data_IF_528938239169
#
_entry.id   IF_528938239169
#
_cell.length_a   1.000
_cell.length_b   1.000
_cell.length_c   1.000
_cell.angle_alpha   90.00
_cell.angle_beta   90.00
_cell.angle_gamma   90.00
#
_symmetry.space_group_name_H-M   'P 1'
#
loop_
_entity.id
_entity.type
_entity.pdbx_description
1 polymer ?
#
# COMPACT_ATOMS: atom_id res chain seq x y z
N UNK A 1 -6.38 -0.93 14.43
CA UNK A 1 -6.62 -2.24 13.93
C UNK A 1 -6.29 -2.75 12.48
N UNK A 2 -5.82 -3.56 12.00
CA UNK A 2 -5.07 -3.53 10.80
C UNK A 2 -5.52 -3.77 9.77
N UNK A 3 -7.06 -4.27 10.06
CA UNK A 3 -8.41 -4.16 8.91
C UNK A 3 -9.19 -3.17 9.28
N UNK A 4 -8.83 -2.08 9.81
CA UNK A 4 -9.77 -1.09 9.73
C UNK A 4 -9.21 -0.04 8.31
N UNK A 5 -10.23 0.91 7.97
CA UNK A 5 -10.41 2.30 7.24
C UNK A 5 -10.55 3.46 8.34
N UNK A 6 -10.22 4.69 7.50
CA UNK A 6 -10.69 5.56 8.08
C UNK A 6 -11.45 6.02 6.43
N UNK A 7 -12.64 6.01 5.98
CA UNK A 7 -13.17 6.91 4.95
C UNK A 7 -13.63 8.13 5.42
N UNK A 8 -12.53 8.90 4.82
CA UNK A 8 -12.80 11.01 5.22
C UNK A 8 -13.75 11.58 4.59
N UNK A 9 -14.50 10.87 3.55
CA UNK A 9 -15.49 11.48 2.86
C UNK A 9 -16.80 11.23 3.51
N UNK A 10 -17.13 10.26 4.13
CA UNK A 10 -18.15 9.77 5.39
C UNK A 10 -17.91 10.34 6.40
N UNK A 11 -16.69 10.08 6.89
CA UNK A 11 -15.93 10.44 7.86
C UNK A 11 -16.44 9.30 8.76
N UNK A 12 -16.36 8.00 8.52
CA UNK A 12 -16.29 6.93 9.53
C UNK A 12 -15.45 5.94 9.06
N UNK A 13 -14.91 5.56 10.81
CA UNK A 13 -13.56 4.52 10.33
C UNK A 13 -14.59 3.40 10.09
N UNK A 14 -14.65 2.82 8.78
CA UNK A 14 -14.92 1.26 8.15
C UNK A 14 -14.23 0.17 8.94
N UNK A 15 -14.48 -0.34 9.57
CA UNK A 15 -13.64 -2.22 10.01
C UNK A 15 -14.98 -2.80 9.86
N UNK A 16 -14.11 -4.34 9.52
CA UNK A 16 -14.68 -5.42 9.50
C UNK A 16 -14.98 -6.30 10.81
N UNK A 17 -15.91 -6.65 11.40
CA UNK A 17 -16.46 -7.51 12.73
C UNK A 17 -16.94 -8.80 12.62
N UNK A 18 -16.81 -9.83 13.09
CA UNK A 18 -17.77 -11.13 13.02
C UNK A 18 -18.94 -11.09 13.95
N UNK A 19 -18.91 -10.14 14.97
CA UNK A 19 -20.16 -10.08 15.86
C UNK A 19 -20.32 -8.47 16.03
N UNK A 20 -21.93 -8.31 16.42
CA UNK A 20 -22.23 -7.40 17.01
C UNK A 20 -21.79 -6.62 18.39
N UNK A 21 -21.28 -5.38 18.45
CA UNK A 21 -20.59 -4.70 19.89
C UNK A 21 -20.54 -3.57 20.13
N UNK A 22 -20.44 -2.70 21.28
CA UNK A 22 -20.55 -1.40 21.26
C UNK A 22 -18.25 -1.12 21.08
N UNK A 23 -18.31 -0.46 19.82
CA UNK A 23 -16.74 0.31 20.08
C UNK A 23 -16.79 1.24 19.72
N UNK A 24 -15.08 1.84 20.59
CA UNK A 24 -14.49 2.86 20.85
C UNK A 24 -13.44 3.33 19.76
N UNK A 25 -13.20 4.45 19.46
CA UNK A 25 -12.21 4.92 18.74
C UNK A 25 -11.09 5.64 19.64
N UNK A 26 -9.78 4.79 19.83
CA UNK A 26 -8.63 5.44 20.39
C UNK A 26 -7.66 5.89 19.67
N UNK A 27 -7.50 6.85 19.56
CA UNK A 27 -5.55 7.01 19.32
C UNK A 27 -4.60 7.05 19.96
N UNK A 28 -3.45 5.70 18.78
CA UNK A 28 -2.32 5.63 19.65
C UNK A 28 -1.24 6.67 18.44
N UNK A 29 -0.72 7.58 19.29
CA UNK A 29 0.53 8.12 18.51
C UNK A 29 1.85 7.21 17.89
N UNK A 30 2.03 6.71 17.49
CA UNK A 30 2.94 5.79 16.51
C UNK A 30 4.11 7.15 16.08
N UNK A 31 5.04 7.44 16.77
CA UNK A 31 6.50 7.85 16.73
C UNK A 31 7.23 7.05 15.80
N UNK A 32 7.57 7.12 14.39
CA UNK A 32 8.15 6.68 13.53
C UNK A 32 9.62 7.21 13.21
N UNK A 33 10.46 6.99 14.18
CA UNK A 33 11.54 7.78 13.35
C UNK A 33 12.66 6.44 13.54
N UNK A 34 12.73 6.54 12.05
CA UNK A 34 13.57 5.90 11.29
C UNK A 34 14.61 7.11 10.41
N UNK A 35 15.98 6.64 10.92
CA UNK A 35 16.89 7.81 10.14
C UNK A 35 17.38 7.54 8.91
N UNK A 36 16.78 6.57 8.22
CA UNK A 36 17.79 6.19 6.87
C UNK A 36 15.77 6.09 6.19
N UNK A 37 14.59 6.82 5.92
CA UNK A 37 13.55 6.97 5.46
C UNK A 37 13.61 8.21 5.09
N UNK A 38 14.04 9.39 5.91
CA UNK A 38 13.59 10.78 5.79
C UNK A 38 13.56 11.25 4.22
N UNK A 39 14.65 11.02 3.43
CA UNK A 39 13.51 11.37 2.33
C UNK A 39 13.75 10.06 1.19
N UNK A 40 13.37 9.39 1.21
CA UNK A 40 13.09 7.78 0.85
C UNK A 40 11.85 8.03 0.15
N UNK A 41 11.01 7.41 -1.09
CA UNK A 41 9.90 7.67 -1.84
C UNK A 41 9.10 7.12 -1.10
N UNK A 42 9.06 6.09 -0.48
CA UNK A 42 8.28 5.36 0.54
C UNK A 42 8.07 5.33 1.56
N UNK A 43 8.71 6.94 2.61
CA UNK A 43 8.82 7.24 4.14
C UNK A 43 6.99 6.74 4.50
N UNK A 44 6.16 7.47 3.58
CA UNK A 44 4.70 7.51 4.03
C UNK A 44 4.16 6.07 3.93
N UNK A 45 4.66 5.11 3.03
CA UNK A 45 4.27 3.91 3.10
C UNK A 45 5.11 2.92 4.36
N UNK A 46 5.99 3.42 4.54
CA UNK A 46 6.49 2.94 5.68
C UNK A 46 6.34 2.89 7.04
N UNK A 47 5.64 4.40 7.12
CA UNK A 47 5.29 4.62 8.45
C UNK A 47 3.98 4.13 8.27
N UNK A 48 3.07 4.32 7.33
CA UNK A 48 1.79 3.52 7.68
C UNK A 48 1.73 2.26 7.89
N UNK A 49 2.92 1.03 7.46
CA UNK A 49 2.57 -0.38 7.73
C UNK A 49 3.04 -0.50 9.43
N UNK A 50 4.15 0.30 9.57
CA UNK A 50 4.96 0.58 11.09
C UNK A 50 3.92 1.08 11.92
N UNK A 51 3.01 2.32 11.98
CA UNK A 51 1.89 2.59 12.88
C UNK A 51 0.93 1.29 13.12
N UNK A 52 0.32 0.60 12.00
CA UNK A 52 -0.25 -0.32 12.48
C UNK A 52 -0.08 -2.01 12.41
N UNK A 53 1.53 -1.83 12.42
CA UNK A 53 2.49 -3.01 13.13
C UNK A 53 2.52 -4.12 12.50
N UNK A 54 1.88 -3.70 10.71
CA UNK A 54 2.43 -4.86 9.65
C UNK A 54 3.73 -5.18 9.78
N UNK A 55 4.40 -4.25 9.28
CA UNK A 55 6.31 -4.53 9.42
C UNK A 55 6.75 -3.41 10.48
N UNK A 56 7.76 -3.98 11.09
CA UNK A 56 8.81 -3.55 11.86
C UNK A 56 10.47 -3.17 11.36
N UNK A 57 10.73 -1.98 12.00
CA UNK A 57 12.10 -1.62 11.92
C UNK A 57 13.18 -3.00 11.85
N UNK A 58 14.20 -2.71 11.58
CA UNK A 58 15.20 -3.53 11.82
C UNK A 58 16.02 -3.71 13.47
N UNK A 59 16.11 -2.52 14.08
CA UNK A 59 17.12 -1.64 15.02
C UNK A 59 16.87 -0.86 15.03
N UNK A 60 18.09 -0.12 15.78
CA UNK A 60 18.53 1.02 15.48
C UNK A 60 18.65 2.33 15.09
N UNK A 61 17.18 2.39 15.40
CA UNK A 61 16.31 3.74 14.61
C UNK A 61 16.63 3.34 13.17
N UNK A 62 16.55 2.19 12.58
CA UNK A 62 16.58 1.52 11.25
C UNK A 62 15.49 0.84 10.34
N UNK A 63 15.19 1.48 9.02
CA UNK A 63 13.90 -0.11 8.42
C UNK A 63 14.29 -0.70 7.51
N UNK A 64 15.71 0.00 7.05
CA UNK A 64 16.74 -0.36 5.69
C UNK A 64 15.42 -0.56 4.50
N UNK A 65 14.68 0.59 4.03
CA UNK A 65 13.93 -0.03 3.12
C UNK A 65 14.27 -0.36 1.82
N UNK A 66 15.23 -0.38 1.34
CA UNK A 66 16.29 -0.54 0.04
C UNK A 66 16.93 -2.31 0.21
N UNK A 67 16.38 -2.86 1.63
CA UNK A 67 16.91 -4.65 1.52
C UNK A 67 15.74 -4.75 1.16
N UNK A 68 16.37 -6.46 0.49
CA UNK A 68 15.27 -7.03 0.52
C UNK A 68 14.60 -7.42 1.14
N UNK A 69 12.95 -7.49 0.41
CA UNK A 69 12.13 -8.36 1.73
C UNK A 69 12.02 -9.98 1.37
N UNK A 70 12.47 -10.85 2.72
CA UNK A 70 11.96 -12.19 2.59
C UNK A 70 10.63 -12.60 2.51
N UNK A 71 10.56 -14.30 2.11
CA UNK A 71 8.95 -15.06 1.95
C UNK A 71 8.64 -15.03 3.38
N UNK A 72 9.61 -15.46 4.69
CA UNK A 72 8.59 -15.77 5.70
C UNK A 72 8.95 -13.98 6.64
N UNK A 73 9.06 -12.96 6.31
CA UNK A 73 9.02 -11.83 6.39
C UNK A 73 7.35 -11.19 5.89
N UNK A 74 7.40 -11.68 4.50
CA UNK A 74 6.25 -11.44 4.21
C UNK A 74 4.90 -11.71 4.35
N UNK A 75 4.99 -13.09 4.64
CA UNK A 75 4.15 -14.06 5.20
C UNK A 75 3.64 -13.75 6.82
N UNK A 76 4.45 -13.04 7.78
CA UNK A 76 4.40 -12.35 8.74
C UNK A 76 3.85 -11.19 8.40
N UNK A 77 4.12 -10.63 7.55
CA UNK A 77 2.98 -9.04 7.68
C UNK A 77 1.48 -9.40 7.09
N UNK A 78 1.31 -10.07 6.30
CA UNK A 78 0.02 -10.88 5.87
C UNK A 78 -0.59 -11.04 7.31
N UNK A 79 -0.26 -11.96 7.87
CA UNK A 79 -0.45 -12.45 8.91
C UNK A 79 -0.81 -11.47 10.12
N UNK A 80 0.01 -11.13 10.43
CA UNK A 80 -0.04 -9.46 11.18
C UNK A 80 -1.62 -8.65 10.64
N UNK A 81 -1.75 -8.46 9.13
CA UNK A 81 -2.93 -7.75 8.42
C UNK A 81 -4.12 -8.87 9.10
N UNK A 82 -3.84 -9.85 8.90
CA UNK A 82 -4.69 -10.93 9.65
C UNK A 82 -5.22 -11.14 10.89
N UNK A 83 -4.66 -10.59 11.58
CA UNK A 83 -4.63 -10.25 13.40
C UNK A 83 -4.93 -11.92 13.77
N UNK A 84 -3.73 -12.56 12.96
CA UNK A 84 -3.85 -13.93 13.17
C UNK A 84 -4.17 -14.70 14.52
N UNK A 85 -4.39 -15.70 15.18
CA UNK A 85 -4.30 -16.22 16.62
C UNK A 85 -2.97 -17.01 16.32
N UNK A 86 -1.66 -15.98 17.16
CA UNK A 86 -0.44 -17.10 17.24
C UNK A 86 -0.50 -18.31 17.80
N UNK A 87 -1.45 -18.66 19.07
CA UNK A 87 -1.99 -19.89 19.60
C UNK A 87 -2.62 -21.04 18.73
N UNK A 88 -3.14 -20.77 17.58
CA UNK A 88 -3.72 -21.72 16.60
C UNK A 88 -2.88 -22.17 16.08
N UNK A 89 -1.84 -22.17 15.58
CA UNK A 89 -0.61 -22.51 14.63
C UNK A 89 0.83 -22.87 15.38
N UNK A 90 1.13 -23.91 16.13
CA UNK A 90 2.29 -24.12 16.85
C UNK A 90 3.25 -25.04 16.33
N UNK A 91 3.07 -25.54 15.21
CA UNK A 91 4.00 -26.47 14.35
C UNK A 91 3.93 -25.97 13.14
N UNK A 92 5.40 -25.88 12.21
CA UNK A 92 5.47 -26.12 11.06
C UNK A 92 4.92 -27.57 10.15
N UNK A 93 4.72 -27.15 9.23
CA UNK A 93 4.01 -28.05 7.61
C UNK A 93 5.47 -28.54 6.98
N UNK A 94 6.46 -27.36 7.12
CA UNK A 94 7.57 -27.58 6.24
C UNK A 94 8.69 -27.56 7.29
N UNK A 95 9.81 -28.57 7.00
CA UNK A 95 10.80 -29.07 7.61
C UNK A 95 11.99 -27.83 7.31
N UNK A 96 12.00 -26.91 6.72
CA UNK A 96 12.81 -25.63 6.85
C UNK A 96 12.50 -24.63 7.86
N UNK A 97 11.46 -24.50 8.63
CA UNK A 97 10.70 -23.60 9.46
C UNK A 97 11.12 -24.24 10.75
N UNK A 98 12.14 -23.35 11.42
CA UNK A 98 12.29 -23.72 13.05
C UNK A 98 11.13 -23.59 14.00
N UNK A 99 11.01 -24.08 14.94
CA UNK A 99 9.20 -23.91 15.73
C UNK A 99 9.84 -22.90 16.73
N UNK A 100 10.83 -22.04 16.65
CA UNK A 100 11.08 -20.96 17.87
C UNK A 100 11.49 -19.93 16.75
N UNK A 101 10.94 -19.59 15.22
CA UNK A 101 10.98 -18.70 14.45
C UNK A 101 9.91 -18.07 14.50
N UNK A 102 10.07 -16.25 14.68
CA UNK A 102 9.05 -15.20 14.32
C UNK A 102 8.05 -15.65 13.88
N UNK A 103 8.31 -16.19 12.53
CA UNK A 103 7.65 -16.33 11.46
C UNK A 103 6.89 -17.67 11.47
N UNK A 104 7.30 -18.68 12.10
CA UNK A 104 6.96 -20.06 12.30
C UNK A 104 5.78 -20.07 12.21
N UNK A 105 4.67 -19.73 12.75
CA UNK A 105 2.95 -19.59 13.02
C UNK A 105 2.28 -18.90 11.92
N UNK A 106 3.20 -17.69 11.33
CA UNK A 106 2.55 -17.23 10.21
C UNK A 106 2.72 -17.82 9.02
N UNK A 107 3.89 -18.78 8.59
CA UNK A 107 3.96 -19.47 8.15
C UNK A 107 2.99 -20.73 7.71
N UNK A 108 2.57 -21.18 8.93
CA UNK A 108 1.93 -22.61 8.95
C UNK A 108 0.69 -22.08 9.57
N UNK A 109 -0.18 -21.15 9.28
CA UNK A 109 -1.35 -20.23 8.97
C UNK A 109 -1.54 -20.40 7.42
N UNK A 110 -0.58 -19.41 6.90
CA UNK A 110 -0.54 -19.20 5.46
C UNK A 110 -0.19 -20.50 4.83
N UNK A 111 0.00 -21.53 5.10
CA UNK A 111 0.12 -22.56 4.31
C UNK A 111 -1.37 -23.42 4.42
N UNK A 112 -2.14 -23.25 5.66
CA UNK A 112 -3.45 -24.31 6.00
C UNK A 112 -4.53 -23.37 5.52
N UNK A 113 -4.53 -22.10 4.89
CA UNK A 113 -4.96 -21.60 4.43
C UNK A 113 -5.03 -21.27 3.02
N UNK A 114 -3.62 -22.06 2.44
CA UNK A 114 -3.66 -21.87 0.60
C UNK A 114 -3.35 -20.87 0.22
N UNK A 115 -2.93 -19.81 1.25
CA UNK A 115 -2.08 -18.44 0.89
C UNK A 115 -0.56 -18.84 0.01
N UNK A 116 0.09 -19.99 0.83
CA UNK A 116 1.41 -20.74 0.16
C UNK A 116 1.16 -21.97 0.06
N UNK A 117 2.19 -22.32 -1.24
CA UNK A 117 2.26 -24.07 -1.50
C UNK A 117 3.73 -24.72 -0.68
N UNK A 118 4.87 -23.55 -0.65
CA UNK A 118 6.27 -23.65 -0.75
C UNK A 118 6.40 -23.68 -1.38
N UNK A 119 8.29 -24.40 -2.48
CA UNK A 119 8.76 -24.50 -2.99
C UNK A 119 8.87 -25.61 -3.40
N UNK A 120 8.56 -26.87 -2.79
CA UNK A 120 8.68 -28.14 -3.26
C UNK A 120 9.53 -29.11 -2.03
N UNK A 121 9.82 -30.17 -1.87
CA UNK A 121 10.19 -30.87 -0.98
C UNK A 121 10.07 -30.68 0.39
N UNK A 122 8.87 -30.48 0.68
CA UNK A 122 8.55 -29.86 2.14
C UNK A 122 9.32 -28.77 2.62
N UNK A 123 9.54 -27.79 1.97
CA UNK A 123 10.37 -26.50 1.88
C UNK A 123 9.80 -25.22 1.65
N UNK A 124 9.73 -24.53 2.53
CA UNK A 124 9.30 -23.05 2.21
C UNK A 124 10.30 -22.17 2.17
N UNK A 125 11.61 -22.20 1.99
CA UNK A 125 12.11 -20.87 2.13
C UNK A 125 12.35 -20.02 2.82
N UNK A 126 12.09 -19.54 4.18
CA UNK A 126 11.66 -17.96 4.71
C UNK A 126 12.74 -17.43 4.67
N UNK A 127 13.90 -17.47 4.11
CA UNK A 127 14.76 -16.55 4.19
C UNK A 127 15.24 -16.33 3.32
N UNK A 128 14.58 -16.68 2.12
CA UNK A 128 15.02 -16.46 0.83
C UNK A 128 14.25 -14.76 0.12
N UNK A 129 14.73 -14.34 -0.72
CA UNK A 129 14.31 -13.02 -1.14
C UNK A 129 13.05 -13.61 -1.80
N UNK A 130 11.72 -13.17 -1.42
CA UNK A 130 10.59 -12.94 -2.55
C UNK A 130 10.34 -12.38 -3.67
N UNK A 131 10.27 -12.85 -4.52
CA UNK A 131 9.93 -12.50 -6.33
C UNK A 131 8.71 -11.31 -6.20
N UNK A 132 8.87 -10.46 -7.50
CA UNK A 132 7.74 -10.02 -7.55
C UNK A 132 5.90 -10.69 -7.87
N UNK A 133 6.49 -11.64 -8.44
CA UNK A 133 5.75 -12.68 -9.12
C UNK A 133 4.84 -13.93 -7.77
N UNK A 134 6.07 -13.81 -6.74
CA UNK A 134 5.65 -15.03 -6.05
C UNK A 134 4.61 -13.57 -4.80
N UNK A 135 5.32 -12.62 -4.96
CA UNK A 135 4.76 -11.65 -4.04
C UNK A 135 3.16 -11.39 -4.61
N UNK A 136 2.71 -11.22 -5.42
CA UNK A 136 1.36 -11.31 -6.74
C UNK A 136 0.54 -12.34 -6.32
N UNK A 137 1.16 -13.16 -6.26
CA UNK A 137 0.53 -14.94 -6.24
C UNK A 137 -0.07 -15.02 -4.45
N UNK A 138 0.45 -14.92 -3.93
CA UNK A 138 0.67 -14.20 -2.03
C UNK A 138 -0.53 -12.99 -1.37
N UNK A 139 -0.13 -12.45 -2.07
CA UNK A 139 -1.48 -10.81 -1.91
C UNK A 139 -2.75 -11.96 -2.48
N UNK A 140 -2.85 -12.59 -4.04
CA UNK A 140 -4.28 -12.50 -4.65
C UNK A 140 -4.70 -13.57 -3.69
N UNK A 141 -3.84 -14.63 -3.04
CA UNK A 141 -4.51 -15.62 -2.50
C UNK A 141 -4.89 -15.29 -1.17
N UNK A 142 -4.50 -14.09 -0.34
CA UNK A 142 -4.43 -13.86 1.04
C UNK A 142 -5.81 -13.07 0.79
N UNK A 143 -5.92 -12.26 -0.07
CA UNK A 143 -7.50 -11.38 -0.43
C UNK A 143 -8.54 -12.46 -0.58
N UNK A 144 -8.52 -13.57 -1.01
CA UNK A 144 -9.52 -14.88 -1.36
C UNK A 144 -9.67 -14.96 0.47
N UNK A 145 -8.93 -15.62 1.43
CA UNK A 145 -8.84 -16.27 2.17
C UNK A 145 -9.27 -15.09 3.13
N UNK A 146 -9.21 -13.87 3.02
CA UNK A 146 -10.15 -12.91 3.39
C UNK A 146 -11.55 -12.20 3.49
N UNK A 147 -11.66 -12.83 2.18
CA UNK A 147 -12.94 -12.40 1.05
C UNK A 147 -13.14 -11.17 1.14
N UNK A 148 -11.96 -10.74 0.49
CA UNK A 148 -11.62 -9.62 -0.24
C UNK A 148 -11.56 -9.90 -2.10
N UNK A 149 -12.90 -9.48 -2.39
CA UNK A 149 -12.71 -9.49 -4.27
C UNK A 149 -12.10 -8.55 -4.61
N UNK A 150 -11.15 -8.75 -5.32
CA UNK A 150 -9.79 -7.77 -5.45
C UNK A 150 -10.84 -7.61 -7.26
N UNK A 151 -10.94 -5.90 -6.62
CA UNK A 151 -11.59 -4.62 -7.41
C UNK A 151 -10.76 -4.82 -8.81
N UNK A 152 -11.95 -4.65 -10.47
CA UNK A 152 -10.73 -4.19 -11.64
C UNK A 152 -10.83 -2.57 -11.33
N UNK A 153 -10.72 -1.80 -10.67
CA UNK A 153 -10.20 -0.50 -10.93
C UNK A 153 -9.01 0.38 -12.22
N UNK A 154 -8.15 -0.44 -12.04
CA UNK A 154 -7.32 -0.19 -13.39
C UNK A 154 -7.89 -0.91 -14.62
N UNK A 155 -7.26 -0.77 -16.01
CA UNK A 155 -7.43 -1.33 -16.86
C UNK A 155 -6.65 -2.01 -16.96
N UNK A 156 -6.66 -3.35 -17.89
CA UNK A 156 -5.83 -4.15 -17.80
C UNK A 156 -4.46 -3.57 -18.75
N UNK A 157 -3.12 -3.91 -17.97
CA UNK A 157 -1.73 -3.30 -18.81
C UNK A 157 -1.32 -4.56 -18.86
N UNK A 158 -0.47 -4.63 -20.24
CA UNK A 158 0.07 -5.53 -20.50
C UNK A 158 1.75 -5.28 -20.65
N UNK A 159 2.33 -5.73 -19.30
CA UNK A 159 4.00 -5.33 -18.85
C UNK A 159 4.84 -5.52 -20.48
N UNK A 160 6.06 -5.14 -20.28
CA UNK A 160 6.90 -4.98 -21.44
C UNK A 160 7.34 -6.51 -21.50
N UNK A 161 7.36 -7.26 -19.78
CA UNK A 161 7.98 -8.25 -19.76
C UNK A 161 7.72 -9.11 -19.85
N UNK A 162 5.99 -9.30 -19.99
CA UNK A 162 5.02 -10.42 -19.79
C UNK A 162 5.60 -11.48 -19.97
N UNK A 163 6.45 -11.85 -21.03
CA UNK A 163 6.64 -13.15 -21.53
C UNK A 163 7.08 -13.28 -20.58
N UNK A 164 8.18 -12.98 -19.26
CA UNK A 164 9.02 -13.99 -18.41
C UNK A 164 8.29 -14.07 -16.80
N UNK A 165 6.38 -13.68 -17.09
CA UNK A 165 5.99 -13.90 -15.75
C UNK A 165 5.56 -15.78 -16.18
N UNK A 166 5.40 -16.10 -15.20
CA UNK A 166 5.54 -17.28 -14.88
C UNK A 166 4.06 -17.78 -15.21
N UNK A 167 3.78 -18.91 -15.70
CA UNK A 167 2.48 -19.33 -16.20
C UNK A 167 1.64 -19.51 -15.25
N UNK A 168 1.85 -20.30 -13.67
CA UNK A 168 1.02 -20.06 -12.43
C UNK A 168 1.11 -19.25 -11.68
N UNK A 169 1.87 -17.44 -12.50
CA UNK A 169 1.55 -16.30 -11.99
C UNK A 169 0.64 -15.24 -12.81
N UNK A 170 0.48 -15.58 -14.01
CA UNK A 170 -0.25 -14.54 -14.79
C UNK A 170 -1.76 -13.75 -13.99
N UNK A 171 -2.76 -15.20 -13.79
CA UNK A 171 -3.63 -14.68 -13.46
C UNK A 171 -3.54 -13.80 -12.16
N UNK A 172 -2.57 -14.09 -11.42
CA UNK A 172 -2.58 -12.95 -10.09
C UNK A 172 -2.04 -11.78 -10.42
N UNK A 173 -1.22 -11.80 -11.37
CA UNK A 173 0.04 -10.65 -11.57
C UNK A 173 -1.20 -9.64 -12.40
N UNK A 174 -1.62 -10.39 -13.08
CA UNK A 174 -3.08 -9.57 -14.01
C UNK A 174 -4.36 -8.94 -12.98
N UNK A 175 -4.23 -10.03 -11.99
CA UNK A 175 -5.81 -9.35 -10.70
C UNK A 175 -5.25 -8.10 -9.69
N UNK A 176 -4.02 -8.46 -9.41
CA UNK A 176 -3.48 -7.16 -8.09
C UNK A 176 -3.03 -6.28 -9.52
N UNK A 177 -2.83 -5.90 -10.89
CA UNK A 177 -2.13 -5.04 -11.74
C UNK A 177 -3.55 -4.38 -11.94
N UNK A 178 -4.43 -4.88 -12.13
CA UNK A 178 -6.10 -4.54 -12.52
C UNK A 178 -6.69 -3.59 -11.14
N UNK A 179 -6.31 -4.47 -9.47
CA UNK A 179 -6.56 -3.75 -8.54
C UNK A 179 -5.98 -2.04 -8.29
N UNK A 180 -4.67 -2.13 -8.83
CA UNK A 180 -3.77 -1.26 -8.28
C UNK A 180 -2.73 -1.27 -7.39
N UNK A 181 -2.73 -2.59 -6.92
CA UNK A 181 -1.64 -2.84 -5.68
C UNK A 181 -0.44 -3.04 -6.09
N UNK A 182 -0.45 -3.77 -7.08
CA UNK A 182 0.94 -3.53 -7.99
C UNK A 182 1.13 -3.11 -9.84
N UNK A 183 1.84 -1.66 -9.16
CA UNK A 183 1.88 -1.03 -10.14
C UNK A 183 3.00 -1.38 -11.36
N UNK A 184 3.57 -1.89 -11.45
CA UNK A 184 4.71 -2.51 -12.04
C UNK A 184 6.05 -0.75 -11.81
N UNK A 185 7.40 -1.29 -12.10
CA UNK A 185 8.67 -0.27 -12.52
C UNK A 185 8.53 0.51 -13.67
N UNK A 186 9.42 1.01 -13.65
CA UNK A 186 9.62 2.30 -15.06
C UNK A 186 9.82 1.18 -16.41
N UNK A 187 9.39 1.90 -17.21
CA UNK A 187 9.65 1.60 -18.62
C UNK A 187 8.46 0.16 -18.77
N UNK A 188 7.67 0.27 -18.16
CA UNK A 188 6.39 -1.05 -18.26
C UNK A 188 6.64 -2.15 -17.77
N UNK A 189 7.58 -2.61 -17.15
CA UNK A 189 8.05 -3.86 -16.64
C UNK A 189 7.35 -4.20 -15.56
N UNK A 190 7.03 -5.17 -14.93
CA UNK A 190 7.29 -6.33 -13.64
C UNK A 190 7.63 -6.74 -12.96
N UNK A 191 9.05 -7.28 -13.56
CA UNK A 191 10.15 -7.88 -13.49
C UNK A 191 9.97 -9.13 -12.41
N UNK A 192 9.35 -10.12 -12.65
CA UNK A 192 8.77 -10.95 -12.04
C UNK A 192 9.57 -11.90 -11.16
N UNK A 193 10.52 -12.11 -11.48
CA UNK A 193 11.87 -12.95 -11.20
C UNK A 193 12.98 -12.34 -10.34
N UNK A 194 12.67 -10.33 -10.02
CA UNK A 194 13.07 -9.55 -9.61
C UNK A 194 12.61 -9.90 -8.01
N UNK A 195 13.69 -9.34 -7.10
CA UNK A 195 13.06 -9.47 -5.64
C UNK A 195 12.35 -8.34 -5.30
N UNK A 196 11.34 -8.23 -3.86
CA UNK A 196 10.98 -6.92 -3.66
C UNK A 196 11.79 -6.35 -2.55
N UNK A 197 12.11 -5.43 -2.64
CA UNK A 197 12.77 -4.07 -1.49
C UNK A 197 11.20 -4.11 -0.43
N UNK A 198 11.86 -3.87 0.91
CA UNK A 198 11.04 -3.36 1.78
C UNK A 198 9.97 -2.27 1.97
N UNK A 199 10.55 -1.21 0.93
CA UNK A 199 10.26 -0.38 0.86
C UNK A 199 9.00 -0.23 -0.31
N UNK A 200 9.48 -1.51 -1.27
CA UNK A 200 8.34 -1.66 -2.53
C UNK A 200 7.31 -2.64 -1.59
N UNK A 201 7.35 -2.93 -0.97
CA UNK A 201 6.55 -4.11 -0.32
C UNK A 201 5.63 -3.31 1.15
N UNK A 202 6.01 -2.04 1.79
CA UNK A 202 5.58 -1.50 1.81
C UNK A 202 4.31 -0.26 1.76
N UNK A 203 4.83 0.01 -0.10
CA UNK A 203 4.03 0.78 -0.59
C UNK A 203 2.74 -0.44 -1.13
N UNK A 204 2.69 -1.56 -1.58
CA UNK A 204 1.99 -2.82 -1.84
C UNK A 204 1.22 -2.70 -0.72
N UNK A 205 1.52 -3.49 0.43
CA UNK A 205 0.73 -3.19 1.63
C UNK A 205 -0.49 -2.25 1.94
N UNK A 206 0.20 -1.31 1.80
CA UNK A 206 -0.50 0.12 1.89
C UNK A 206 -1.27 0.15 1.19
N UNK A 207 -1.67 0.19 -0.23
CA UNK A 207 -2.05 -0.06 -1.35
C UNK A 207 -3.19 -0.61 -1.10
N UNK A 208 -3.11 -2.11 -0.51
CA UNK A 208 -4.09 -3.03 -0.31
C UNK A 208 -5.12 -2.99 0.56
N UNK A 209 -4.50 -2.45 2.16
CA UNK A 209 -5.00 -2.11 2.85
C UNK A 209 -5.95 -0.40 2.65
N UNK A 210 -5.63 0.42 1.80
CA UNK A 210 -6.46 1.66 0.65
C UNK A 210 -7.59 0.88 0.12
N UNK A 211 -7.25 0.16 -0.70
CA UNK A 211 -8.01 -0.50 -1.25
C UNK A 211 -9.10 -1.68 -0.97
N UNK A 212 -8.99 -2.12 0.24
CA UNK A 212 -9.68 -2.91 1.29
C UNK A 212 -11.18 -1.90 1.37
N UNK A 213 -10.74 -0.66 1.68
CA UNK A 213 -11.57 0.38 2.24
C UNK A 213 -12.31 1.31 1.17
N UNK A 214 -11.60 1.67 -0.16
CA UNK A 214 -12.34 2.28 -0.66
C UNK A 214 -11.63 2.30 -2.23
N UNK A 215 -12.19 1.55 -3.19
CA UNK A 215 -11.44 1.52 -4.60
C UNK A 215 -10.93 2.87 -5.31
N UNK A 216 -11.55 4.18 -4.74
CA UNK A 216 -11.09 5.51 -5.39
C UNK A 216 -9.60 5.66 -4.92
N UNK A 217 -9.10 4.97 -4.23
CA UNK A 217 -7.77 5.38 -3.85
C UNK A 217 -6.61 4.50 -4.48
N UNK A 218 -7.36 4.15 -6.08
CA UNK A 218 -6.01 3.84 -6.83
C UNK A 218 -6.18 4.83 -7.96
N UNK A 219 -7.18 5.68 -7.77
CA UNK A 219 -7.64 6.85 -9.31
C UNK A 219 -6.81 8.22 -8.75
N UNK A 220 -6.42 8.99 -9.66
CA UNK A 220 -5.69 9.92 -9.32
C UNK A 220 -4.22 9.76 -9.42
N UNK A 221 -3.31 10.70 -8.75
CA UNK A 221 -1.79 10.55 -8.31
C UNK A 221 -1.61 9.40 -7.45
N UNK A 222 -0.51 8.36 -7.98
CA UNK A 222 -0.13 7.10 -7.51
C UNK A 222 0.98 6.86 -8.16
N UNK A 223 1.87 6.50 -7.10
CA UNK A 223 3.70 5.91 -6.73
C UNK A 223 3.72 4.77 -7.53
N UNK A 224 4.24 4.63 -8.48
CA UNK A 224 4.59 3.03 -9.13
C UNK A 224 5.54 2.18 -8.07
N UNK A 225 5.77 1.38 -8.55
CA UNK A 225 6.89 0.50 -7.93
C UNK A 225 8.52 0.71 -7.79
N UNK A 226 8.70 2.01 -8.55
CA UNK A 226 9.93 2.38 -9.14
C UNK A 226 10.30 4.12 -8.42
N UNK A 227 9.51 3.93 -7.31
CA UNK A 227 8.76 5.48 -6.71
C UNK A 227 8.72 6.52 -7.95
N UNK A 228 8.33 6.41 -8.85
CA UNK A 228 8.13 7.26 -10.10
C UNK A 228 6.40 7.53 -10.10
N UNK A 229 5.89 9.17 -10.06
CA UNK A 229 4.76 9.30 -10.22
C UNK A 229 3.86 9.07 -11.37
N UNK A 230 2.57 8.44 -11.22
CA UNK A 230 1.51 8.31 -12.52
C UNK A 230 0.30 9.38 -11.84
N UNK A 231 -0.56 9.16 -13.13
CA UNK A 231 -2.18 9.48 -12.35
C UNK A 231 -2.84 9.00 -13.40
N UNK A 232 -4.12 8.36 -12.67
CA UNK A 232 -5.22 7.51 -13.15
C UNK A 232 -6.56 8.55 -13.27
N UNK A 233 -7.08 8.12 -14.56
CA UNK A 233 -8.85 8.82 -14.54
C UNK A 233 -9.14 7.34 -15.32
N UNK A 234 -10.62 7.65 -14.17
CA UNK A 234 -10.91 5.97 -14.69
C UNK A 234 -10.27 4.91 -14.86
N UNK A 235 -10.02 4.61 -13.95
CA UNK A 235 -9.09 3.26 -14.44
C UNK A 235 -7.17 3.33 -15.61
N UNK A 236 -7.04 4.51 -16.20
CA UNK A 236 -6.41 4.40 -17.07
C UNK A 236 -5.03 5.71 -16.67
N UNK A 237 -4.10 5.21 -17.16
CA UNK A 237 -2.90 6.01 -16.36
C UNK A 237 -2.90 7.22 -17.98
N UNK A 238 -2.82 8.16 -17.54
CA UNK A 238 -2.75 9.57 -18.01
C UNK A 238 -1.53 9.64 -19.01
N UNK A 239 -1.54 9.75 -20.12
CA UNK A 239 -0.26 9.89 -21.10
C UNK A 239 0.17 11.10 -21.68
N UNK A 240 1.16 11.65 -22.15
CA UNK A 240 1.13 13.30 -22.98
C UNK A 240 1.19 14.25 -21.97
N UNK A 241 0.25 15.34 -22.19
CA UNK A 241 0.56 16.18 -21.79
C UNK A 241 -1.13 16.78 -21.09
N UNK A 242 -0.94 16.74 -20.11
CA UNK A 242 -2.46 17.22 -19.00
C UNK A 242 -2.31 18.48 -18.36
N UNK A 243 -3.05 18.96 -17.56
CA UNK A 243 -3.21 20.20 -16.94
C UNK A 243 -4.18 19.44 -15.75
N UNK A 244 -3.37 19.28 -14.45
CA UNK A 244 -3.92 18.66 -13.49
C UNK A 244 -4.14 19.59 -12.26
N UNK A 245 -4.96 20.45 -11.94
CA UNK A 245 -5.16 21.61 -10.82
C UNK A 245 -4.52 22.78 -11.18
N UNK A 246 -4.72 23.20 -12.08
CA UNK A 246 -3.68 24.53 -12.73
C UNK A 246 -2.76 24.11 -13.34
N UNK A 247 -1.68 23.09 -12.86
CA UNK A 247 -0.51 22.72 -13.31
C UNK A 247 -0.55 21.87 -14.48
N UNK A 248 0.29 21.91 -15.80
CA UNK A 248 0.94 21.74 -16.17
C UNK A 248 1.49 20.28 -15.95
N UNK A 249 1.55 19.25 -16.42
CA UNK A 249 2.09 17.81 -15.93
C UNK A 249 2.26 17.06 -17.39
N UNK A 250 3.77 16.50 -17.84
CA UNK A 250 3.94 15.45 -18.87
C UNK A 250 4.35 14.53 -18.45
N UNK A 251 3.30 13.27 -18.97
CA UNK A 251 3.91 11.69 -18.72
C UNK A 251 4.33 10.97 -20.20
N UNK A 252 5.28 10.41 -19.75
CA UNK A 252 5.27 9.98 -20.85
C UNK A 252 4.62 8.34 -21.45
N UNK A 253 4.85 7.53 -22.64
CA UNK A 253 4.16 6.49 -22.95
C UNK A 253 3.69 5.58 -22.10
N UNK A 254 3.71 5.40 -21.10
CA UNK A 254 3.46 4.59 -19.73
C UNK A 254 2.78 5.39 -18.75
N UNK A 255 2.67 6.80 -18.44
CA UNK A 255 1.72 7.28 -17.70
C UNK A 255 2.70 7.76 -16.61
N UNK A 256 4.13 7.98 -16.90
CA UNK A 256 5.07 7.66 -15.49
C UNK A 256 5.70 9.58 -15.67
N UNK A 257 5.19 10.23 -14.85
CA UNK A 257 6.10 11.77 -14.82
C UNK A 257 7.30 11.79 -14.65
N UNK A 258 8.34 12.50 -14.76
CA UNK A 258 9.23 12.95 -14.31
C UNK A 258 9.15 14.12 -13.08
N UNK A 259 8.48 15.09 -13.47
CA UNK A 259 7.55 15.85 -13.01
C UNK A 259 6.78 15.11 -11.59
N UNK A 260 7.62 15.19 -10.78
CA UNK A 260 7.38 15.36 -9.77
C UNK A 260 6.42 15.89 -9.14
N UNK A 261 5.10 15.95 -8.39
CA UNK A 261 4.03 17.48 -8.76
C UNK A 261 5.12 18.22 -7.94
N UNK A 262 5.41 19.05 -8.26
CA UNK A 262 6.59 20.15 -7.95
C UNK A 262 5.67 21.52 -7.73
N UNK A 263 6.24 22.72 -7.03
CA UNK A 263 5.33 24.16 -7.35
C UNK A 263 4.24 23.86 -7.27
N UNK A 264 3.21 23.40 -6.83
CA UNK A 264 1.96 24.23 -6.27
C UNK A 264 2.58 25.60 -5.33
N UNK A 265 2.41 26.56 -5.98
CA UNK A 265 2.07 27.94 -5.08
C UNK A 265 1.38 27.54 -4.57
N UNK A 266 1.17 27.48 -3.17
CA UNK A 266 0.62 27.44 -1.49
C UNK A 266 0.31 28.82 -0.83
N UNK A 267 -1.25 29.00 -0.99
CA UNK A 267 -1.65 29.63 -0.19
C UNK A 267 -2.47 29.65 0.60
N UNK A 268 -3.07 30.08 1.27
CA UNK A 268 -3.92 30.05 2.67
C UNK A 268 -5.70 30.18 2.51
N UNK A 269 -6.11 29.09 3.35
CA UNK A 269 -7.65 29.44 3.19
C UNK A 269 -7.87 28.55 4.76
N UNK A 270 -8.94 29.90 4.73
CA UNK A 270 -9.60 29.48 6.21
C UNK A 270 -11.00 28.87 6.04
N UNK A 271 -10.62 27.76 7.25
CA UNK A 271 -11.72 26.72 7.34
C UNK A 271 -13.16 27.69 7.60
N UNK A 272 -14.28 27.57 6.59
CA UNK A 272 -15.60 27.55 6.62
C UNK A 272 -16.43 26.65 7.79
N UNK A 273 -17.83 27.17 8.18
CA UNK A 273 -18.70 25.94 9.16
C UNK A 273 -19.21 25.19 7.76
N UNK A 274 -18.55 24.13 8.20
CA UNK A 274 -18.91 22.86 7.20
C UNK A 274 -18.49 22.56 5.69
N UNK A 275 -16.92 23.05 6.05
CA UNK A 275 -16.19 22.24 5.13
C UNK A 275 -15.25 21.13 5.75
N UNK A 276 -14.41 19.87 4.69
CA UNK A 276 -14.36 19.26 5.13
C UNK A 276 -12.91 19.05 4.50
N UNK A 277 -11.83 18.48 4.93
CA UNK A 277 -10.77 18.23 4.47
C UNK A 277 -10.41 17.63 2.98
N UNK A 278 -11.59 17.15 2.57
CA UNK A 278 -12.18 16.50 1.11
C UNK A 278 -12.69 18.21 0.38
N UNK A 279 -13.56 17.96 0.93
CA UNK A 279 -14.35 19.59 -0.05
C UNK A 279 -13.29 20.79 -0.23
N UNK A 280 -12.51 20.86 1.08
CA UNK A 280 -11.06 22.40 0.71
C UNK A 280 -10.11 21.44 -0.24
N UNK A 281 -10.04 20.27 -0.61
CA UNK A 281 -9.04 19.21 -1.27
C UNK A 281 -9.83 19.68 -3.11
N UNK A 282 -10.53 19.38 -2.88
CA UNK A 282 -11.33 19.68 -3.77
C UNK A 282 -11.65 21.12 -4.52
N UNK A 283 -12.00 22.05 -4.25
CA UNK A 283 -11.93 23.31 -4.12
C UNK A 283 -10.83 24.16 -4.58
N UNK A 284 -9.57 23.04 -4.01
CA UNK A 284 -8.00 23.95 -4.25
C UNK A 284 -7.92 22.39 -5.44
N UNK A 285 -8.13 21.61 -6.01
CA UNK A 285 -7.92 21.14 -6.89
C UNK A 285 -6.71 19.97 -6.63
N UNK A 286 -6.70 19.61 -5.39
CA UNK A 286 -5.40 18.65 -4.54
C UNK A 286 -6.67 17.66 -4.36
N UNK A 287 -5.45 16.48 -4.09
CA UNK A 287 -5.42 15.26 -3.38
C UNK A 287 -5.72 15.42 -1.98
N UNK A 288 -6.79 14.65 -1.26
CA UNK A 288 -6.72 15.10 0.37
C UNK A 288 -5.26 14.87 0.64
N UNK A 289 -4.56 13.66 0.07
CA UNK A 289 -3.07 13.10 0.97
C UNK A 289 -2.16 14.31 0.77
N UNK A 290 -2.29 15.03 -0.40
CA UNK A 290 -1.49 16.27 -0.12
C UNK A 290 -1.81 17.69 0.63
N UNK A 291 -2.75 17.96 0.64
CA UNK A 291 -3.78 18.74 1.60
C UNK A 291 -3.38 18.28 3.31
N UNK A 292 -3.05 17.41 3.38
CA UNK A 292 -2.61 16.08 4.63
C UNK A 292 -0.85 16.74 4.70
N UNK A 293 -0.70 16.65 3.59
CA UNK A 293 1.05 17.03 3.78
C UNK A 293 1.49 18.16 3.99
N UNK A 294 0.28 18.99 3.27
CA UNK A 294 0.67 20.42 3.65
C UNK A 294 0.76 21.54 4.74
N UNK A 295 -0.17 20.39 5.73
CA UNK A 295 -0.25 21.14 7.17
C UNK A 295 -0.30 20.44 8.12
N UNK A 296 0.37 19.55 8.27
CA UNK A 296 1.09 18.71 9.00
C UNK A 296 0.17 17.62 9.91
N UNK A 297 -0.88 17.88 9.03
CA UNK A 297 -2.11 17.41 9.35
C UNK A 297 -2.74 15.97 8.66
N UNK A 298 -3.47 14.98 9.60
CA UNK A 298 -4.04 13.47 8.88
C UNK A 298 -4.85 14.14 8.31
N UNK A 299 -5.74 13.91 7.20
CA UNK A 299 -7.13 13.79 7.06
C UNK A 299 -8.19 13.66 8.23
N UNK A 300 -8.09 13.35 8.98
CA UNK A 300 -8.38 12.83 10.23
C UNK A 300 -8.35 14.08 11.64
N UNK A 301 -7.56 15.11 11.18
CA UNK A 301 -7.20 16.26 12.38
C UNK A 301 -8.75 16.39 11.57
N UNK A 302 -9.53 17.10 12.96
CA UNK A 302 -10.49 18.15 13.24
C UNK A 302 -9.69 19.37 12.82
N UNK A 303 -10.57 19.90 11.49
CA UNK A 303 -10.65 21.19 11.25
C UNK A 303 -11.58 22.03 11.57
N UNK A 304 -11.34 23.41 12.65
CA UNK A 304 -12.13 24.01 13.34
C UNK A 304 -12.42 25.42 11.51
N UNK A 305 -13.50 25.79 12.08
CA UNK A 305 -14.00 27.51 11.78
C UNK A 305 -13.40 28.23 11.51
N UNK A 306 -12.02 28.86 11.37
CA UNK A 306 -11.67 30.39 11.52
C UNK A 306 -10.39 29.06 11.46
N UNK A 307 -9.88 28.35 11.05
CA UNK A 307 -8.28 27.60 11.00
C UNK A 307 -7.99 28.17 9.68
N UNK A 308 -6.57 28.11 9.53
CA UNK A 308 -5.70 28.50 8.26
C UNK A 308 -5.27 27.47 8.17
N UNK A 309 -5.18 26.78 6.69
CA UNK A 309 -4.84 25.75 5.60
C UNK A 309 -4.09 26.30 5.15
N UNK A 310 -2.82 25.66 4.64
CA UNK A 310 -2.16 25.91 3.43
C UNK A 310 -2.65 24.63 2.43
N UNK A 311 -2.94 25.54 1.32
CA UNK A 311 -3.95 24.60 0.08
C UNK A 311 -2.92 25.24 -0.68
N UNK A 312 -3.21 24.10 -2.21
CA UNK A 312 -2.96 24.58 -3.39
C UNK A 312 -3.09 26.15 -3.71
N UNK A 313 -2.65 27.02 -4.47
CA UNK A 313 -2.99 28.36 -5.45
C UNK A 313 -3.18 27.43 -6.82
N UNK A 314 -4.81 28.25 -7.13
CA UNK A 314 -5.62 27.63 -8.61
C UNK A 314 -4.52 28.07 -9.71
#
# INVERSE_FOLDING_TARGET
>A
MPNSAYDPITQTLRFVTNHFSKFAIGYKTVTVNFTDITNHWAKDSIEFVVARGILAGIGDGKFAPNNAMTRGMFVTALGRLAEVDTKAYTKSSFSDVKADAYYMTYVEWASKNGIVNGIGGGLFAPVRSITREQMAVMIANYAKVIGFELPKVHAENTFADHAKISTWAKDAVKSVQMTGIISGKNGNIFDPQGTASRAEVSAVLKRFVELAISTDTAEGWAMNDSGSWMYYENGKAVTGTKNIGGTTYTFDQYGVTADVPKNRKYGTYTVQKGDSFWLIAYKHGCTMKELEMLNDKSRFSLIHPGEVLKVPEK
#
